data_IF_466443061526
#
_entry.id   IF_466443061526
#
_cell.length_a   1.000
_cell.length_b   1.000
_cell.length_c   1.000
_cell.angle_alpha   90.00
_cell.angle_beta   90.00
_cell.angle_gamma   90.00
#
_symmetry.space_group_name_H-M   'P 1'
#
loop_
_entity.id
_entity.type
_entity.pdbx_description
1 polymer ?
#
# COMPACT_ATOMS: atom_id res chain seq x y z
N UNK A 1 24.44 -6.82 -11.95
CA UNK A 1 23.38 -8.44 -11.95
C UNK A 1 22.83 -7.67 -11.29
N UNK A 2 21.25 -8.21 -11.70
CA UNK A 2 19.58 -7.75 -11.08
C UNK A 2 19.54 -8.93 -10.18
N UNK A 3 19.66 -8.36 -8.78
CA UNK A 3 19.22 -9.20 -7.82
C UNK A 3 17.75 -8.52 -7.83
N UNK A 4 16.87 -9.76 -7.30
CA UNK A 4 15.73 -9.67 -7.05
C UNK A 4 15.11 -9.22 -5.69
N UNK A 5 14.24 -7.96 -5.71
CA UNK A 5 13.74 -6.97 -4.56
C UNK A 5 14.66 -5.76 -4.98
N UNK A 6 14.43 -4.90 -3.29
CA UNK A 6 15.19 -4.01 -3.49
C UNK A 6 16.77 -4.34 -2.72
N UNK A 7 17.66 -2.86 -2.96
CA UNK A 7 18.85 -3.49 -2.47
C UNK A 7 19.04 -3.42 -0.78
N UNK A 8 19.51 -4.64 0.10
CA UNK A 8 19.40 -4.00 1.47
C UNK A 8 20.22 -2.87 1.71
N UNK A 9 19.67 -2.00 2.19
CA UNK A 9 20.50 -0.72 3.36
C UNK A 9 21.49 -0.92 3.31
N UNK A 10 21.65 -2.47 3.95
CA UNK A 10 22.58 -2.64 5.65
C UNK A 10 22.21 -1.66 6.52
N UNK A 11 23.01 -2.18 7.74
CA UNK A 11 22.77 -1.59 9.51
C UNK A 11 21.97 -0.47 9.27
N UNK A 12 21.01 -0.30 10.71
CA UNK A 12 20.53 1.10 10.55
C UNK A 12 18.79 1.02 10.55
N UNK A 13 18.27 2.21 10.32
CA UNK A 13 17.01 2.32 10.78
C UNK A 13 16.39 2.29 9.37
N UNK A 14 15.52 1.42 8.82
CA UNK A 14 14.71 1.14 7.84
C UNK A 14 13.36 1.73 7.83
N UNK A 15 13.20 3.18 6.97
CA UNK A 15 12.64 4.26 6.97
C UNK A 15 11.70 4.13 5.35
N UNK A 16 12.25 3.34 4.81
CA UNK A 16 11.91 3.27 3.39
C UNK A 16 11.17 2.79 2.56
N UNK A 17 10.25 1.32 3.54
CA UNK A 17 9.75 0.68 2.73
C UNK A 17 8.11 0.66 3.11
N UNK A 18 7.96 1.64 4.34
CA UNK A 18 6.84 1.52 5.13
C UNK A 18 6.73 0.08 5.81
N UNK A 19 7.52 -0.32 6.41
CA UNK A 19 7.29 -1.17 7.48
C UNK A 19 6.92 -0.92 8.61
N UNK A 20 6.49 -1.57 9.44
CA UNK A 20 6.35 -0.67 11.12
C UNK A 20 7.52 -1.59 11.41
N UNK A 21 7.98 -0.40 12.28
CA UNK A 21 9.17 -0.42 12.64
C UNK A 21 9.36 -1.21 14.21
N UNK A 22 8.04 -1.47 14.55
CA UNK A 22 8.17 -1.56 15.88
C UNK A 22 7.76 -3.25 16.19
N UNK A 23 7.91 -3.96 15.24
CA UNK A 23 7.62 -5.64 14.58
C UNK A 23 6.51 -5.96 14.49
N UNK A 24 6.12 -7.09 14.88
CA UNK A 24 4.40 -7.74 14.39
C UNK A 24 4.33 -8.31 16.48
N UNK A 25 2.76 -8.09 16.44
CA UNK A 25 2.47 -8.64 18.04
C UNK A 25 2.93 -10.02 18.29
N UNK A 26 3.57 -9.90 19.78
CA UNK A 26 3.99 -11.46 20.11
C UNK A 26 3.21 -12.63 20.15
N UNK A 27 1.72 -12.29 19.80
CA UNK A 27 0.84 -13.52 20.04
C UNK A 27 1.03 -14.34 18.19
N UNK A 28 1.88 -13.63 17.33
CA UNK A 28 2.00 -14.14 15.95
C UNK A 28 3.20 -14.90 16.37
N UNK A 29 4.36 -14.39 16.83
CA UNK A 29 5.46 -15.29 16.99
C UNK A 29 5.19 -16.60 17.97
N UNK A 30 4.02 -16.35 19.02
CA UNK A 30 3.91 -17.51 19.69
C UNK A 30 2.88 -18.50 19.06
N UNK A 31 1.91 -17.89 18.16
CA UNK A 31 0.87 -19.15 16.75
C UNK A 31 1.94 -19.57 16.49
N UNK A 32 3.15 -18.91 15.72
CA UNK A 32 3.75 -19.71 14.86
C UNK A 32 4.62 -21.03 15.43
N UNK A 33 5.25 -20.41 16.61
CA UNK A 33 6.23 -21.63 17.31
C UNK A 33 5.34 -23.21 17.89
N UNK A 34 3.79 -22.63 17.69
CA UNK A 34 2.74 -23.56 18.01
C UNK A 34 2.66 -24.84 16.92
N UNK A 35 3.35 -24.53 15.80
CA UNK A 35 3.06 -25.21 14.19
C UNK A 35 3.73 -26.42 14.37
N UNK A 36 3.28 -27.64 13.98
CA UNK A 36 3.67 -28.74 14.27
C UNK A 36 4.53 -29.39 12.57
N UNK A 37 5.44 -29.99 12.39
CA UNK A 37 5.70 -30.80 11.55
C UNK A 37 5.13 -31.23 10.53
N UNK A 38 3.47 -31.94 10.33
CA UNK A 38 2.55 -31.93 9.63
C UNK A 38 2.08 -30.92 9.26
N UNK A 39 2.31 -29.74 9.87
CA UNK A 39 1.56 -28.28 9.23
C UNK A 39 1.91 -27.97 8.16
N UNK A 40 3.56 -28.10 8.20
CA UNK A 40 4.46 -28.00 7.54
C UNK A 40 4.96 -28.56 6.11
N UNK A 41 4.21 -29.81 6.29
CA UNK A 41 4.26 -30.93 5.09
C UNK A 41 3.20 -31.20 4.23
N UNK A 42 1.82 -30.70 5.14
CA UNK A 42 0.57 -30.61 4.48
C UNK A 42 0.12 -29.56 3.88
N UNK A 43 -0.31 -29.56 2.52
CA UNK A 43 -1.30 -27.80 1.80
C UNK A 43 -2.31 -27.57 2.89
N UNK A 44 -1.80 -26.36 3.01
CA UNK A 44 -2.54 -25.73 3.79
C UNK A 44 -4.19 -25.48 3.43
N UNK A 45 -4.87 -24.97 4.64
CA UNK A 45 -6.61 -24.69 4.22
C UNK A 45 -6.66 -23.62 4.76
N UNK A 46 -7.72 -23.01 3.53
CA UNK A 46 -7.80 -21.44 3.99
C UNK A 46 -9.43 -21.11 4.42
N UNK A 47 -10.25 -21.95 4.50
CA UNK A 47 -11.62 -21.47 4.77
C UNK A 47 -11.60 -20.92 6.26
N UNK A 48 -10.96 -21.50 7.26
CA UNK A 48 -10.91 -20.86 8.41
C UNK A 48 -10.52 -19.22 8.71
N UNK A 49 -9.13 -18.89 7.87
CA UNK A 49 -8.91 -17.69 7.74
C UNK A 49 -9.73 -16.79 7.09
N UNK A 50 -10.34 -17.43 6.15
CA UNK A 50 -11.36 -16.54 5.09
C UNK A 50 -12.72 -16.17 6.04
N UNK A 51 -12.93 -17.21 7.17
CA UNK A 51 -13.76 -16.96 8.02
C UNK A 51 -13.75 -15.97 8.76
N UNK A 52 -12.47 -15.51 9.21
CA UNK A 52 -11.80 -14.83 10.13
C UNK A 52 -11.84 -13.06 9.71
N UNK A 53 -11.52 -13.01 8.65
CA UNK A 53 -11.19 -12.29 7.58
C UNK A 53 -12.51 -11.37 7.12
N UNK A 54 -13.26 -12.30 6.78
CA UNK A 54 -14.74 -12.04 6.44
C UNK A 54 -15.54 -11.53 7.89
N UNK A 55 -15.62 -11.28 9.04
CA UNK A 55 -15.86 -11.40 9.98
C UNK A 55 -15.50 -10.26 10.29
N UNK A 56 -14.56 -9.91 10.76
CA UNK A 56 -13.10 -9.09 10.71
C UNK A 56 -13.10 -7.34 10.16
N UNK A 57 -13.58 -7.68 8.84
CA UNK A 57 -14.03 -6.53 7.93
C UNK A 57 -15.71 -6.44 7.28
N UNK A 58 -16.39 -7.00 8.40
CA UNK A 58 -17.99 -7.06 7.76
C UNK A 58 -18.08 -7.47 6.60
N UNK A 59 -17.99 -8.64 6.13
CA UNK A 59 -18.35 -9.03 4.51
C UNK A 59 -18.35 -9.88 4.36
N UNK A 60 -18.99 -10.78 3.18
CA UNK A 60 -19.94 -11.84 3.16
C UNK A 60 -18.02 -12.94 2.72
N UNK A 61 -18.02 -13.95 3.27
CA UNK A 61 -16.65 -14.74 3.09
C UNK A 61 -16.48 -15.39 2.17
N UNK A 62 -17.39 -14.96 0.62
CA UNK A 62 -17.39 -15.34 -1.02
C UNK A 62 -17.14 -14.15 -1.44
N UNK A 63 -16.67 -12.95 -0.73
CA UNK A 63 -16.26 -11.43 -1.37
C UNK A 63 -14.70 -11.61 -1.05
N UNK A 64 -14.06 -12.43 -0.48
CA UNK A 64 -12.62 -12.53 0.02
C UNK A 64 -11.77 -13.62 -0.85
N UNK A 65 -10.91 -13.12 -1.23
CA UNK A 65 -9.76 -13.56 -2.28
C UNK A 65 -8.52 -13.15 -0.94
N UNK A 66 -7.58 -13.99 -0.95
CA UNK A 66 -6.77 -14.31 0.09
C UNK A 66 -5.60 -14.32 -1.47
N UNK A 67 -4.28 -13.43 -1.16
CA UNK A 67 -3.37 -13.47 -2.09
C UNK A 67 -1.78 -13.55 -1.43
N UNK A 68 -1.00 -13.42 -2.16
CA UNK A 68 0.59 -13.62 -1.91
C UNK A 68 1.03 -12.59 -1.64
N UNK A 69 0.36 -11.66 -0.82
CA UNK A 69 0.86 -10.07 -0.22
C UNK A 69 0.09 -9.26 -1.90
N UNK A 70 -0.60 -7.90 -1.13
CA UNK A 70 -1.62 -7.34 -2.29
C UNK A 70 -1.12 -7.09 -3.40
N UNK A 71 0.44 -7.20 -3.82
CA UNK A 71 1.10 -7.24 -5.40
C UNK A 71 0.11 -8.04 -5.90
N UNK A 72 0.28 -9.15 -5.31
CA UNK A 72 -0.17 -10.27 -6.25
C UNK A 72 -1.84 -9.94 -6.66
N UNK A 73 -2.71 -9.48 -5.73
CA UNK A 73 -3.78 -9.94 -5.96
C UNK A 73 -4.18 -8.31 -7.22
N UNK A 74 -3.00 -7.10 -7.37
CA UNK A 74 -3.53 -6.40 -7.74
C UNK A 74 -2.92 -6.91 -9.53
N UNK A 75 -1.73 -7.52 -9.66
CA UNK A 75 -1.01 -8.16 -10.28
C UNK A 75 -2.73 -9.13 -11.67
N UNK A 76 -3.09 -10.06 -10.42
CA UNK A 76 -4.10 -11.01 -10.57
C UNK A 76 -5.29 -10.36 -11.45
N UNK A 77 -5.24 -9.20 -10.58
CA UNK A 77 -6.88 -8.28 -10.64
C UNK A 77 -6.84 -7.79 -12.34
N UNK A 78 -5.98 -7.77 -12.31
CA UNK A 78 -5.20 -6.56 -14.15
C UNK A 78 -5.05 -8.19 -15.20
N UNK A 79 -4.84 -9.38 -14.88
CA UNK A 79 -4.48 -10.31 -15.83
C UNK A 79 -6.15 -11.25 -16.07
N UNK A 80 -6.81 -11.30 -14.93
CA UNK A 80 -8.55 -11.69 -14.70
C UNK A 80 -9.26 -10.42 -15.41
N UNK A 81 -9.04 -9.45 -15.44
CA UNK A 81 -10.16 -8.63 -15.83
C UNK A 81 -9.47 -7.96 -17.49
N UNK A 82 -8.65 -7.93 -17.65
CA UNK A 82 -7.57 -6.79 -19.25
C UNK A 82 -7.58 -8.45 -19.62
N UNK A 83 -6.97 -9.55 -19.68
CA UNK A 83 -6.53 -10.48 -20.75
C UNK A 83 -7.66 -11.23 -21.73
N UNK A 84 -8.61 -11.03 -20.02
CA UNK A 84 -10.22 -11.98 -20.84
C UNK A 84 -11.31 -11.12 -22.07
N UNK A 85 -10.67 -10.12 -21.77
CA UNK A 85 -11.37 -8.86 -22.68
C UNK A 85 -11.13 -8.96 -24.21
N UNK A 86 -9.86 -9.65 -24.37
CA UNK A 86 -9.80 -9.92 -25.84
C UNK A 86 -9.11 -8.50 -26.46
N UNK A 87 -8.98 -7.38 -26.10
CA UNK A 87 -8.98 -6.31 -26.50
C UNK A 87 -7.73 -5.84 -27.04
N UNK A 88 -7.06 -6.26 -28.35
CA UNK A 88 -5.80 -5.43 -28.52
C UNK A 88 -5.19 -4.30 -28.13
N UNK A 89 -5.86 -3.48 -27.74
CA UNK A 89 -5.91 -2.17 -27.49
C UNK A 89 -6.54 -1.06 -25.93
N UNK A 90 -6.55 -2.34 -24.80
CA UNK A 90 -7.23 -1.88 -23.61
C UNK A 90 -6.25 -1.34 -23.37
N UNK A 91 -6.81 -0.92 -21.87
CA UNK A 91 -6.25 0.75 -21.37
C UNK A 91 -6.65 0.55 -19.74
N UNK A 92 -5.65 1.15 -18.56
CA UNK A 92 -6.13 1.27 -17.76
C UNK A 92 -5.66 2.38 -17.14
N UNK A 93 -6.41 2.99 -16.24
CA UNK A 93 -6.29 4.96 -15.85
C UNK A 93 -5.19 4.65 -14.54
N UNK A 94 -4.17 5.55 -14.48
CA UNK A 94 -3.26 5.22 -12.91
C UNK A 94 -3.02 6.85 -12.79
N UNK A 95 -4.02 7.12 -11.79
CA UNK A 95 -3.23 8.62 -11.07
C UNK A 95 -2.12 8.59 -10.86
N UNK A 96 -1.29 9.39 -10.95
CA UNK A 96 0.24 9.60 -10.37
C UNK A 96 0.42 10.81 -9.81
N UNK A 97 1.72 10.95 -8.62
CA UNK A 97 2.78 9.93 -8.46
C UNK A 97 1.65 8.68 -8.11
N UNK A 98 2.45 7.55 -8.53
CA UNK A 98 2.03 6.36 -8.25
C UNK A 98 2.57 4.74 -7.54
N UNK A 99 2.36 4.05 -7.25
CA UNK A 99 2.90 2.94 -6.75
C UNK A 99 3.70 1.67 -8.07
N UNK A 100 4.67 1.71 -8.35
CA UNK A 100 4.99 1.26 -9.59
C UNK A 100 4.42 -0.43 -9.65
N UNK A 101 3.91 -1.05 -9.05
CA UNK A 101 3.06 -1.85 -9.71
C UNK A 101 1.74 -1.92 -10.39
N UNK A 102 1.09 -1.00 -10.34
CA UNK A 102 -0.22 -0.52 -11.41
C UNK A 102 -0.08 -0.39 -12.33
N UNK A 103 1.68 -0.07 -13.03
CA UNK A 103 1.95 0.40 -14.63
C UNK A 103 2.68 -1.24 -14.93
N UNK A 104 3.24 -1.71 -13.77
CA UNK A 104 3.62 -2.90 -14.24
C UNK A 104 2.80 -3.84 -14.61
N UNK A 105 1.71 -3.92 -13.99
CA UNK A 105 0.72 -4.84 -13.71
C UNK A 105 -0.10 -4.69 -15.25
N UNK A 106 -0.46 -4.41 -15.28
CA UNK A 106 -1.33 -2.82 -16.72
C UNK A 106 -0.12 -4.17 -17.85
N UNK A 107 1.03 -3.61 -17.97
CA UNK A 107 2.28 -3.70 -19.07
C UNK A 107 2.21 -5.85 -19.47
N UNK A 108 1.69 -6.00 -17.85
CA UNK A 108 2.08 -7.93 -17.40
C UNK A 108 0.85 -8.11 -18.03
N UNK A 109 -0.52 -7.52 -17.78
CA UNK A 109 -1.64 -7.39 -18.66
C UNK A 109 -2.09 -8.00 -20.02
N UNK A 110 -1.30 -7.10 -20.77
CA UNK A 110 -1.05 -6.66 -22.35
C UNK A 110 -1.77 -5.63 -22.52
N UNK A 111 -1.74 -4.45 -21.77
CA UNK A 111 -2.68 -3.36 -21.43
C UNK A 111 -1.81 -2.12 -21.87
N UNK A 112 -1.84 -1.26 -22.10
CA UNK A 112 -1.76 0.54 -21.74
C UNK A 112 -2.19 1.19 -20.69
N UNK A 113 -1.12 2.03 -20.11
CA UNK A 113 -1.55 3.03 -18.91
C UNK A 113 -1.75 4.36 -19.40
N UNK A 114 -2.81 4.74 -19.19
CA UNK A 114 -3.13 6.16 -19.24
C UNK A 114 -2.70 6.85 -17.72
N UNK A 115 -1.86 7.81 -17.71
CA UNK A 115 -1.23 8.11 -16.66
C UNK A 115 -1.82 9.80 -16.38
N UNK A 116 -2.70 9.76 -15.25
CA UNK A 116 -3.39 11.01 -15.11
C UNK A 116 -2.68 11.91 -13.99
N UNK A 117 -2.49 12.75 -13.61
CA UNK A 117 -0.99 13.73 -13.03
C UNK A 117 -1.73 13.65 -12.30
N UNK A 118 -1.35 14.02 -10.80
CA UNK A 118 -2.17 14.63 -9.80
C UNK A 118 -2.52 16.43 -9.75
N UNK A 119 -3.35 17.09 -8.64
CA UNK A 119 -3.07 18.59 -9.17
C UNK A 119 -1.78 18.72 -8.74
N UNK A 120 -1.36 20.38 -8.74
CA UNK A 120 -0.08 20.80 -8.67
C UNK A 120 0.05 20.71 -6.99
N UNK A 121 -0.97 20.12 -6.33
CA UNK A 121 -0.57 20.45 -4.78
C UNK A 121 -0.89 19.07 -4.18
N UNK A 122 -0.75 17.89 -5.26
CA UNK A 122 -0.91 16.48 -5.30
C UNK A 122 -2.20 16.17 -4.52
N UNK A 123 -3.09 17.06 -4.62
CA UNK A 123 -4.73 16.27 -4.38
C UNK A 123 -5.11 15.77 -5.52
N UNK A 124 -5.75 14.79 -5.30
CA UNK A 124 -6.56 13.55 -6.01
C UNK A 124 -7.45 14.66 -6.98
N UNK A 125 -7.27 14.13 -8.47
CA UNK A 125 -8.09 14.69 -10.01
C UNK A 125 -9.24 13.91 -10.63
N UNK A 126 -10.11 13.57 -9.59
CA UNK A 126 -11.23 12.75 -9.65
C UNK A 126 -11.67 13.45 -11.26
N UNK A 127 -12.27 14.46 -11.42
CA UNK A 127 -12.19 15.37 -12.60
C UNK A 127 -11.79 14.74 -13.77
N UNK A 128 -10.38 14.59 -13.57
CA UNK A 128 -9.64 14.45 -14.82
C UNK A 128 -9.60 12.98 -15.03
N UNK A 129 -9.77 12.19 -13.58
CA UNK A 129 -10.08 10.67 -13.93
C UNK A 129 -11.16 10.47 -14.69
N UNK A 130 -12.06 10.81 -14.65
CA UNK A 130 -13.25 10.53 -15.53
C UNK A 130 -13.52 11.09 -16.80
N UNK A 131 -13.10 11.91 -17.04
CA UNK A 131 -12.90 12.42 -18.00
C UNK A 131 -12.05 11.36 -18.94
N UNK A 132 -10.82 10.55 -18.29
CA UNK A 132 -9.57 9.81 -18.76
C UNK A 132 -10.54 8.46 -19.41
N UNK A 133 -11.75 7.90 -18.88
CA UNK A 133 -12.47 6.95 -19.10
C UNK A 133 -12.86 6.69 -20.72
N UNK A 134 -12.53 5.88 -21.72
CA UNK A 134 -12.68 5.67 -22.81
C UNK A 134 -13.36 4.12 -22.86
N UNK A 135 -14.18 3.65 -24.16
CA UNK A 135 -14.66 2.46 -23.93
C UNK A 135 -13.31 1.72 -24.10
N UNK A 136 -12.12 1.79 -24.21
CA UNK A 136 -11.03 0.46 -24.31
C UNK A 136 -10.31 1.10 -22.64
N UNK A 137 -11.30 1.28 -21.76
CA UNK A 137 -10.80 1.40 -20.42
C UNK A 137 -11.51 0.01 -19.54
N UNK A 138 -10.58 -0.96 -19.15
CA UNK A 138 -10.71 -2.04 -18.63
C UNK A 138 -10.51 -1.91 -16.75
N UNK A 139 -10.02 -1.03 -16.35
CA UNK A 139 -9.31 -0.97 -15.11
C UNK A 139 -8.74 0.54 -14.66
N UNK A 140 -9.45 0.71 -13.51
CA UNK A 140 -8.93 1.94 -12.70
C UNK A 140 -8.24 1.50 -11.46
N UNK A 141 -6.63 2.07 -11.50
CA UNK A 141 -6.26 1.51 -10.20
C UNK A 141 -6.35 3.50 -9.39
N UNK A 142 -6.82 2.95 -8.00
CA UNK A 142 -6.89 4.15 -7.04
C UNK A 142 -6.30 3.93 -5.63
N UNK A 143 -5.18 4.33 -5.28
CA UNK A 143 -4.80 4.50 -3.98
C UNK A 143 -4.89 5.06 -2.82
N UNK A 144 -5.66 4.93 -1.73
CA UNK A 144 -6.02 5.38 -1.08
C UNK A 144 -6.01 5.37 0.43
N UNK A 145 -4.82 5.29 1.64
CA UNK A 145 -4.07 6.55 1.01
C UNK A 145 -3.05 6.77 0.34
N UNK A 146 -2.96 7.85 -0.62
CA UNK A 146 -1.88 7.49 -1.76
C UNK A 146 -0.68 6.99 -1.59
N UNK A 147 0.31 6.38 -2.20
CA UNK A 147 1.59 6.00 -2.16
C UNK A 147 2.10 6.91 -3.80
N UNK A 148 3.07 7.85 -2.78
CA UNK A 148 3.97 8.28 -2.17
C UNK A 148 3.43 9.67 -1.22
N UNK A 149 2.51 9.64 -1.35
CA UNK A 149 1.69 11.30 -1.07
C UNK A 149 1.30 11.66 0.47
N UNK A 150 0.51 10.22 0.73
CA UNK A 150 -0.55 9.90 1.88
C UNK A 150 -2.08 10.68 1.63
N UNK A 151 -2.11 11.36 0.49
CA UNK A 151 -3.54 12.18 -0.09
C UNK A 151 -4.56 11.11 0.37
N UNK A 152 -5.69 10.88 1.00
CA UNK A 152 -6.66 10.48 0.87
C UNK A 152 -8.03 11.08 -0.80
N UNK A 153 -8.50 9.91 -1.19
CA UNK A 153 -9.53 10.02 -2.22
C UNK A 153 -10.48 9.96 -1.41
N UNK A 154 -11.60 11.07 -1.33
CA UNK A 154 -13.00 10.80 -0.71
C UNK A 154 -13.74 9.80 -1.37
N UNK A 155 -14.71 9.23 0.10
CA UNK A 155 -15.97 7.95 -0.56
C UNK A 155 -16.60 8.69 -1.88
N UNK A 156 -17.25 10.12 -1.67
CA UNK A 156 -17.96 10.31 -2.88
C UNK A 156 -17.04 10.43 -4.05
N UNK A 157 -15.81 10.99 -4.08
CA UNK A 157 -15.00 10.68 -5.34
C UNK A 157 -14.63 9.07 -5.24
N UNK A 158 -14.84 8.62 -4.72
CA UNK A 158 -14.17 6.76 -5.51
C UNK A 158 -15.85 6.27 -5.76
N UNK A 159 -16.71 6.40 -5.25
CA UNK A 159 -18.15 6.19 -5.52
C UNK A 159 -18.46 7.20 -7.06
N UNK A 160 -18.29 8.47 -6.88
CA UNK A 160 -18.46 9.13 -8.73
C UNK A 160 -17.90 8.40 -9.68
N UNK A 161 -16.42 7.77 -8.93
CA UNK A 161 -15.34 6.98 -10.56
C UNK A 161 -16.26 5.74 -10.40
N UNK A 162 -16.24 4.97 -9.71
CA UNK A 162 -17.31 3.92 -9.91
C UNK A 162 -18.20 3.74 -10.78
N UNK A 163 -18.42 4.54 -10.69
CA UNK A 163 -20.37 5.31 -11.61
C UNK A 163 -19.85 5.21 -12.89
N UNK A 164 -18.75 6.58 -12.85
CA UNK A 164 -18.49 6.59 -14.27
C UNK A 164 -17.25 5.79 -15.02
N UNK A 165 -17.30 4.71 -14.39
CA UNK A 165 -16.66 3.64 -15.29
C UNK A 165 -17.35 2.32 -15.17
N UNK A 166 -18.70 1.86 -15.03
CA UNK A 166 -19.47 0.97 -15.04
C UNK A 166 -18.70 -0.32 -15.92
N UNK A 167 -18.40 -0.24 -16.83
CA UNK A 167 -17.56 -1.31 -18.04
C UNK A 167 -15.91 -1.29 -17.37
N UNK A 168 -15.77 -0.97 -16.52
CA UNK A 168 -14.01 -0.98 -16.14
C UNK A 168 -14.50 -1.44 -14.79
N UNK A 169 -12.97 -2.51 -14.32
CA UNK A 169 -13.52 -2.74 -12.74
C UNK A 169 -12.12 -1.61 -12.17
N UNK A 170 -12.47 -0.70 -11.30
CA UNK A 170 -12.02 -0.17 -10.13
C UNK A 170 -11.56 -1.31 -9.32
N UNK A 171 -9.95 -0.75 -9.08
CA UNK A 171 -9.33 -1.42 -7.53
C UNK A 171 -9.11 -0.37 -6.94
N UNK A 172 -9.68 -0.40 -5.51
CA UNK A 172 -9.19 0.57 -4.30
C UNK A 172 -8.73 -0.20 -3.77
N UNK A 173 -6.90 0.98 -3.83
CA UNK A 173 -5.96 0.22 -2.79
C UNK A 173 -5.89 0.98 -1.56
N UNK A 174 -6.50 0.26 -0.66
CA UNK A 174 -6.53 0.21 0.68
C UNK A 174 -5.07 -0.11 2.15
N UNK A 175 -4.18 0.02 1.02
CA UNK A 175 -2.70 -0.48 1.75
C UNK A 175 -2.18 0.44 3.44
N UNK A 176 -2.72 1.37 3.15
CA UNK A 176 -2.83 2.13 4.67
C UNK A 176 -3.51 2.86 5.49
N UNK A 177 -5.23 2.22 4.85
CA UNK A 177 -6.35 2.75 5.44
C UNK A 177 -5.93 2.79 7.00
N UNK A 178 -6.06 1.59 7.73
CA UNK A 178 -5.62 1.79 9.13
C UNK A 178 -5.24 3.06 9.67
N UNK A 179 -3.98 3.91 8.97
CA UNK A 179 -3.57 4.89 9.74
C UNK A 179 -4.23 6.01 9.36
N UNK A 180 -5.35 6.05 8.59
CA UNK A 180 -6.16 7.26 8.60
C UNK A 180 -7.02 6.95 7.05
N UNK A 181 -8.24 7.93 7.33
CA UNK A 181 -9.21 7.31 6.54
C UNK A 181 -10.38 6.56 6.65
N UNK A 182 -11.03 6.60 5.48
CA UNK A 182 -12.17 5.85 5.81
C UNK A 182 -12.21 4.92 4.76
N UNK A 183 -12.70 3.78 5.11
CA UNK A 183 -12.61 2.49 3.69
C UNK A 183 -14.18 2.39 2.99
N UNK A 184 -13.71 2.40 2.07
CA UNK A 184 -14.76 2.04 0.82
C UNK A 184 -15.28 0.37 1.00
N UNK A 185 -14.97 -0.11 1.75
CA UNK A 185 -16.10 -1.71 2.07
C UNK A 185 -17.31 -1.26 2.14
N UNK A 186 -17.69 -0.51 3.12
CA UNK A 186 -19.27 -0.41 3.61
C UNK A 186 -19.98 -0.07 2.30
N UNK A 187 -19.60 0.64 0.98
CA UNK A 187 -20.16 1.01 -0.28
C UNK A 187 -20.13 -0.46 -1.29
N UNK A 188 -19.26 -1.51 -1.30
CA UNK A 188 -19.20 -2.37 -2.19
C UNK A 188 -20.39 -2.58 -2.32
N UNK A 189 -21.63 -2.87 -1.89
CA UNK A 189 -22.50 -3.25 -2.21
C UNK A 189 -23.68 -2.61 -3.19
N UNK A 190 -23.27 -1.51 -3.24
CA UNK A 190 -23.83 -0.51 -4.39
C UNK A 190 -22.58 -0.18 -5.72
N UNK A 191 -21.43 -0.77 -5.29
CA UNK A 191 -21.11 -0.73 -6.73
C UNK A 191 -19.70 -1.89 -7.13
N UNK A 192 -20.98 -3.02 -8.06
CA UNK A 192 -20.31 -4.48 -8.01
C UNK A 192 -19.33 -4.20 -8.85
N UNK A 193 -18.67 -3.32 -9.54
CA UNK A 193 -17.17 -3.08 -10.48
C UNK A 193 -16.25 -2.61 -9.50
N UNK A 194 -16.38 -2.81 -8.16
CA UNK A 194 -14.97 -2.40 -7.66
C UNK A 194 -14.85 -3.53 -6.74
N UNK A 195 -13.52 -3.48 -6.71
CA UNK A 195 -12.55 -4.10 -5.78
C UNK A 195 -11.74 -3.41 -5.16
N UNK A 196 -11.93 -4.12 -3.76
CA UNK A 196 -10.84 -3.20 -2.47
C UNK A 196 -9.62 -3.89 -2.08
N UNK A 197 -8.68 -3.62 -2.51
CA UNK A 197 -7.18 -4.60 -1.71
C UNK A 197 -6.63 -4.15 -0.55
N UNK A 198 -6.30 -4.99 0.55
CA UNK A 198 -6.07 -4.78 1.92
C UNK A 198 -4.88 -5.58 2.44
N UNK A 199 -4.19 -5.27 2.80
CA UNK A 199 -2.30 -5.93 3.44
C UNK A 199 -2.14 -5.74 4.33
N UNK A 200 -1.54 -6.97 5.07
CA UNK A 200 -1.13 -6.95 6.24
C UNK A 200 0.34 -6.79 6.48
N UNK A 201 0.92 -6.60 5.62
CA UNK A 201 2.10 -5.67 4.97
C UNK A 201 2.81 -4.91 5.92
N UNK A 202 1.73 -3.57 6.48
CA UNK A 202 1.64 -2.85 6.74
C UNK A 202 1.46 -1.93 8.39
N UNK A 203 -0.15 -1.97 8.80
CA UNK A 203 -0.44 -1.79 9.78
C UNK A 203 -0.82 -3.13 11.25
N UNK A 204 -0.32 -4.25 9.78
CA UNK A 204 -0.41 -5.58 11.18
C UNK A 204 1.18 -6.49 11.47
N UNK A 205 2.16 -5.45 10.65
CA UNK A 205 3.90 -5.98 10.36
C UNK A 205 3.75 -6.93 10.35
N UNK A 206 3.39 -7.63 9.19
CA UNK A 206 3.72 -8.74 8.28
C UNK A 206 3.98 -8.86 7.40
N UNK A 207 5.12 -7.77 6.75
CA UNK A 207 5.30 -7.85 5.64
C UNK A 207 6.08 -8.53 5.15
N UNK A 208 7.16 -9.19 5.54
CA UNK A 208 7.78 -10.87 5.65
C UNK A 208 6.79 -11.70 5.46
N UNK A 209 5.88 -11.73 6.15
CA UNK A 209 4.71 -13.00 5.76
C UNK A 209 4.29 -12.74 3.86
N UNK A 210 3.85 -11.72 3.62
CA UNK A 210 3.43 -12.21 2.59
C UNK A 210 1.91 -11.96 2.28
N UNK A 211 1.14 -11.41 2.79
CA UNK A 211 -0.37 -12.20 3.22
C UNK A 211 -0.94 -10.27 2.73
N UNK A 212 -2.23 -10.62 1.38
CA UNK A 212 -3.26 -9.43 0.94
C UNK A 212 -4.22 -10.13 0.78
N UNK A 213 -4.91 -9.58 0.54
CA UNK A 213 -6.73 -9.82 0.26
C UNK A 213 -7.26 -8.85 -0.71
N UNK A 214 -7.86 -9.29 -1.28
CA UNK A 214 -8.74 -8.38 -2.22
C UNK A 214 -10.18 -8.86 -2.18
N UNK A 215 -10.68 -7.90 -1.92
CA UNK A 215 -12.33 -8.22 -1.60
C UNK A 215 -13.34 -7.38 -2.72
N UNK A 216 -14.33 -8.25 -3.31
CA UNK A 216 -15.66 -7.92 -3.94
C UNK A 216 -16.83 -8.45 -4.30
N UNK A 217 -17.24 -8.13 -4.77
CA UNK A 217 -18.52 -9.37 -5.40
C UNK A 217 -18.52 -9.84 -6.54
N UNK A 218 -18.79 -11.45 -6.09
CA UNK A 218 -18.65 -12.23 -6.70
C UNK A 218 -18.26 -12.59 -8.64
N UNK A 219 -18.70 -11.29 -8.98
CA UNK A 219 -19.13 -11.11 -10.56
C UNK A 219 -17.55 -10.45 -10.46
N UNK A 220 -17.19 -9.38 -9.69
CA UNK A 220 -16.25 -8.59 -9.96
C UNK A 220 -14.75 -9.73 -9.44
N UNK A 221 -15.02 -10.64 -8.25
CA UNK A 221 -14.02 -10.95 -7.91
C UNK A 221 -13.91 -12.56 -8.50
N UNK A 222 -14.52 -12.95 -9.58
CA UNK A 222 -14.20 -14.38 -9.88
C UNK A 222 -13.75 -14.41 -11.01
N UNK A 223 -12.93 -13.46 -12.06
CA UNK A 223 -11.81 -13.04 -12.85
C UNK A 223 -10.50 -13.35 -12.05
N UNK A 224 -10.72 -12.61 -10.92
CA UNK A 224 -9.02 -13.05 -10.22
C UNK A 224 -8.57 -14.34 -9.95
N UNK A 225 -10.07 -14.67 -9.29
CA UNK A 225 -9.86 -15.86 -8.50
C UNK A 225 -9.61 -17.40 -9.84
N UNK A 226 -10.13 -17.01 -11.05
CA UNK A 226 -9.77 -18.08 -12.15
C UNK A 226 -8.47 -18.17 -12.63
N UNK A 227 -7.74 -17.05 -12.18
CA UNK A 227 -6.33 -16.95 -12.81
C UNK A 227 -5.20 -16.98 -11.18
N UNK A 228 -5.58 -17.01 -10.26
CA UNK A 228 -5.01 -16.79 -8.63
C UNK A 228 -4.80 -18.76 -8.68
N UNK A 229 -3.37 -19.00 -8.32
CA UNK A 229 -2.70 -20.08 -8.47
C UNK A 229 -3.57 -20.56 -6.87
N UNK A 230 -3.62 -22.14 -6.79
CA UNK A 230 -4.30 -22.52 -5.58
C UNK A 230 -2.96 -22.93 -4.62
N UNK A 231 -3.52 -22.71 -3.31
CA UNK A 231 -2.04 -22.91 -2.39
C UNK A 231 -1.25 -22.03 -2.45
N UNK A 232 -1.24 -20.39 -2.78
CA UNK A 232 -0.52 -19.80 -2.77
C UNK A 232 -0.05 -19.13 -1.83
N UNK A 233 -0.60 -19.30 -0.62
CA UNK A 233 -0.17 -18.70 0.79
C UNK A 233 0.51 -20.14 1.49
N UNK A 234 1.12 -19.51 1.81
CA UNK A 234 1.97 -20.90 3.30
C UNK A 234 1.55 -21.11 4.14
N UNK A 235 1.42 -21.92 5.26
CA UNK A 235 0.64 -22.09 6.57
C UNK A 235 1.38 -20.99 7.62
N UNK A 236 2.41 -20.97 7.47
CA UNK A 236 3.03 -19.80 8.11
C UNK A 236 2.43 -18.58 8.43
N UNK A 237 2.26 -17.84 7.12
CA UNK A 237 1.92 -16.51 6.50
C UNK A 237 0.28 -16.53 7.27
N UNK A 238 -0.53 -18.04 6.78
CA UNK A 238 -2.03 -18.32 7.68
C UNK A 238 -2.42 -18.01 9.34
N UNK A 239 -0.95 -18.85 9.45
CA UNK A 239 -1.04 -18.79 10.76
C UNK A 239 -0.73 -17.41 11.76
N UNK A 240 0.37 -16.30 10.92
CA UNK A 240 0.92 -15.19 11.42
C UNK A 240 -0.94 -14.27 11.57
N UNK A 241 -1.35 -14.29 9.92
CA UNK A 241 -2.32 -13.67 9.68
C UNK A 241 -3.86 -13.86 11.26
N UNK A 242 -4.00 -15.03 11.01
CA UNK A 242 -5.16 -15.17 11.93
C UNK A 242 -4.65 -14.39 13.80
N UNK A 243 -3.48 -15.11 13.45
CA UNK A 243 -2.99 -14.81 15.02
C UNK A 243 -3.09 -12.50 15.38
N UNK A 244 -2.37 -12.59 14.32
CA UNK A 244 -2.63 -10.84 14.27
C UNK A 244 -3.88 -10.24 13.97
N UNK A 245 -4.91 -10.88 13.54
CA UNK A 245 -6.72 -9.96 13.65
C UNK A 245 -7.01 -10.62 15.06
N UNK A 246 -6.64 -11.88 16.00
CA UNK A 246 -7.14 -11.60 16.85
C UNK A 246 -6.18 -11.04 18.20
N UNK A 247 -5.25 -10.08 17.94
CA UNK A 247 -4.39 -9.19 18.38
C UNK A 247 -5.67 -7.67 18.40
N UNK A 248 -6.81 -7.54 19.06
CA UNK A 248 -7.41 -6.74 18.66
C UNK A 248 -6.61 -4.79 19.52
N UNK A 249 -5.87 -5.39 20.30
CA UNK A 249 -5.40 -4.19 20.90
C UNK A 249 -4.05 -3.45 19.97
N UNK A 250 -2.79 -4.36 19.35
CA UNK A 250 -1.64 -4.24 18.78
C UNK A 250 -1.88 -3.38 17.38
N UNK A 251 -3.20 -3.32 16.78
CA UNK A 251 -3.34 -2.36 15.85
C UNK A 251 -3.85 -0.99 16.26
N UNK A 252 -4.55 -1.03 17.12
CA UNK A 252 -4.74 0.02 17.85
C UNK A 252 -3.66 1.19 18.32
N UNK A 253 -2.32 0.84 18.99
CA UNK A 253 -1.60 1.00 19.98
C UNK A 253 -0.64 1.58 18.67
N UNK A 254 -0.12 0.53 17.86
CA UNK A 254 0.30 1.02 16.50
C UNK A 254 0.25 2.24 15.41
N UNK A 255 -1.49 1.83 15.35
CA UNK A 255 -2.00 3.51 14.58
C UNK A 255 -1.63 4.75 15.69
N UNK A 256 -1.88 5.02 17.46
CA UNK A 256 -1.31 5.84 17.31
C UNK A 256 0.10 6.28 17.51
N UNK A 257 1.30 5.41 17.53
CA UNK A 257 2.23 5.95 17.59
C UNK A 257 2.68 6.45 16.14
N UNK A 258 2.03 5.63 15.20
CA UNK A 258 2.43 5.97 13.69
C UNK A 258 1.40 7.88 13.83
N UNK A 259 0.52 8.05 14.16
CA UNK A 259 -0.07 9.38 14.51
C UNK A 259 0.77 10.18 14.81
N UNK A 260 1.31 9.66 16.25
CA UNK A 260 2.14 10.99 16.85
C UNK A 260 3.07 11.23 16.08
N UNK A 261 4.19 9.82 15.74
CA UNK A 261 4.81 10.41 15.10
C UNK A 261 5.03 11.19 13.57
N UNK A 262 3.81 11.30 12.89
CA UNK A 262 3.88 11.94 11.89
C UNK A 262 3.79 13.47 12.35
N UNK A 263 3.09 13.70 13.17
CA UNK A 263 2.83 15.02 13.79
C UNK A 263 4.48 15.76 14.27
N UNK A 264 5.19 14.59 15.00
CA UNK A 264 6.73 15.03 15.07
C UNK A 264 7.20 15.63 13.88
N UNK A 265 7.32 14.91 12.84
CA UNK A 265 7.66 14.84 11.39
C UNK A 265 7.47 16.29 11.34
N UNK A 266 6.14 16.52 10.87
CA UNK A 266 5.63 18.07 10.62
C UNK A 266 6.18 18.92 11.19
N UNK A 267 6.17 18.56 12.68
CA UNK A 267 6.92 20.16 13.33
C UNK A 267 8.28 19.76 13.19
N UNK A 268 8.97 18.66 12.90
CA UNK A 268 10.25 19.09 12.47
C UNK A 268 10.74 19.81 11.52
N UNK A 269 9.71 19.39 10.09
CA UNK A 269 9.48 19.98 8.82
C UNK A 269 9.51 21.92 8.38
N UNK A 270 8.80 21.75 10.08
CA UNK A 270 8.25 23.51 9.98
C UNK A 270 9.36 24.38 10.72
N UNK A 271 10.08 23.82 11.80
CA UNK A 271 11.40 24.08 12.12
C UNK A 271 12.56 24.66 10.98
N UNK A 272 12.85 23.27 10.51
CA UNK A 272 13.51 22.91 9.43
C UNK A 272 13.38 24.05 8.09
N UNK A 273 12.04 24.38 7.57
CA UNK A 273 11.81 25.51 6.32
C UNK A 273 11.52 24.24 5.53
N UNK A 274 11.59 23.17 5.85
CA UNK A 274 11.06 21.61 4.47
C UNK A 274 10.28 21.88 4.46
N UNK A 275 8.97 21.91 2.98
CA UNK A 275 7.67 21.49 2.69
C UNK A 275 7.64 20.01 2.59
N UNK A 276 6.51 19.87 3.29
CA UNK A 276 5.82 18.18 3.42
C UNK A 276 4.24 18.48 3.00
N UNK A 277 3.92 16.98 3.04
CA UNK A 277 2.56 17.05 2.72
C UNK A 277 2.07 15.95 3.91
N UNK A 278 0.57 16.62 4.67
CA UNK A 278 0.01 15.79 5.48
C UNK A 278 -0.08 14.70 4.64
N UNK A 279 -0.42 13.76 6.18
CA UNK A 279 -0.30 12.33 5.23
C UNK A 279 -1.60 11.46 6.16
N UNK A 280 -2.21 10.32 5.33
CA UNK A 280 -3.25 9.67 5.84
C UNK A 280 -2.45 8.16 6.15
N UNK A 281 -1.23 8.24 5.76
CA UNK A 281 -0.06 6.57 5.85
C UNK A 281 0.39 6.68 7.13
N UNK A 282 1.00 5.38 7.04
CA UNK A 282 2.32 5.67 7.62
C UNK A 282 3.67 6.17 6.97
N UNK A 283 3.93 7.31 6.56
CA UNK A 283 5.16 7.77 6.05
C UNK A 283 5.11 9.51 5.56
N UNK A 284 5.99 10.41 5.61
CA UNK A 284 5.31 11.32 5.42
C UNK A 284 6.31 11.62 4.08
N UNK A 285 6.24 12.51 2.76
CA UNK A 285 6.57 12.93 1.46
C UNK A 285 6.99 14.43 2.14
N UNK A 286 8.18 14.53 1.98
CA UNK A 286 9.35 15.64 2.73
C UNK A 286 9.88 16.34 0.87
N UNK A 287 10.14 17.40 0.67
CA UNK A 287 10.93 18.18 -0.21
C UNK A 287 12.04 18.59 0.21
N UNK A 288 13.26 17.92 -0.28
CA UNK A 288 14.46 18.12 0.73
C UNK A 288 15.39 18.85 -1.09
N UNK A 289 14.83 19.30 -1.87
CA UNK A 289 15.79 19.64 -3.32
C UNK A 289 16.44 18.39 -4.15
N UNK A 290 18.09 18.08 -3.78
CA UNK A 290 18.97 17.34 -4.12
C UNK A 290 19.00 16.19 -3.02
N UNK A 291 17.96 14.98 -3.77
CA UNK A 291 17.80 14.10 -2.72
C UNK A 291 19.05 12.92 -2.70
N UNK A 292 19.84 13.22 -3.51
CA UNK A 292 20.84 11.64 -3.60
C UNK A 292 21.92 12.18 -2.75
N UNK A 293 22.84 13.79 -2.54
CA UNK A 293 23.35 14.01 -1.50
C UNK A 293 23.01 14.13 -0.03
N UNK A 294 21.30 14.11 0.13
CA UNK A 294 20.68 14.21 1.24
C UNK A 294 20.33 12.67 1.55
N UNK A 295 20.27 11.59 0.58
CA UNK A 295 19.70 10.18 1.04
C UNK A 295 21.12 9.62 1.53
N UNK A 296 22.53 10.05 1.42
CA UNK A 296 23.56 9.84 1.62
C UNK A 296 24.10 10.24 2.88
N UNK A 297 24.08 11.14 3.18
CA UNK A 297 24.09 11.84 4.44
C UNK A 297 23.09 11.63 5.45
N UNK A 298 21.67 11.03 5.40
CA UNK A 298 21.09 10.19 6.26
C UNK A 298 21.41 8.86 6.72
N UNK A 299 21.85 8.07 5.44
CA UNK A 299 22.64 6.56 5.15
C UNK A 299 23.49 6.48 5.89
N UNK A 300 24.75 7.99 5.85
CA UNK A 300 25.81 7.58 6.65
C UNK A 300 25.62 8.11 8.02
N UNK A 301 24.15 8.04 8.67
CA UNK A 301 23.64 8.38 10.15
C UNK A 301 23.47 7.21 10.56
N UNK A 302 23.03 5.91 9.36
CA UNK A 302 22.24 4.70 9.64
C UNK A 302 20.68 4.59 9.82
N UNK A 303 20.02 6.36 8.91
CA UNK A 303 18.38 6.32 8.54
C UNK A 303 18.27 6.13 7.12
N UNK A 304 17.86 5.14 7.08
CA UNK A 304 17.55 4.79 5.41
C UNK A 304 15.97 5.40 4.71
N UNK A 305 15.92 6.30 3.80
CA UNK A 305 14.49 7.23 3.53
C UNK A 305 14.72 6.09 2.03
N UNK A 306 13.54 6.45 1.47
CA UNK A 306 12.77 6.33 0.01
C UNK A 306 13.23 7.46 -0.84
N UNK A 307 13.81 7.59 -1.77
CA UNK A 307 14.07 8.42 -2.66
C UNK A 307 12.64 8.55 -3.79
N UNK A 308 11.65 9.85 -3.88
CA UNK A 308 10.98 9.77 -4.73
C UNK A 308 10.92 10.82 -6.18
N UNK A 309 12.29 11.57 -6.13
CA UNK A 309 12.41 12.16 -6.95
C UNK A 309 12.39 12.22 -8.39
N UNK A 310 12.31 10.70 -8.63
CA UNK A 310 12.34 9.87 -10.29
C UNK A 310 10.91 10.66 -10.41
N UNK A 311 9.75 10.74 -10.24
CA UNK A 311 8.50 11.06 -10.53
C UNK A 311 8.18 12.10 -10.69
N UNK A 312 8.14 13.07 -12.09
CA UNK A 312 7.16 14.08 -12.17
C UNK A 312 6.26 14.99 -11.24
N UNK A 313 5.97 14.32 -10.80
CA UNK A 313 4.64 15.26 -9.93
C UNK A 313 5.68 15.67 -8.08
N UNK A 314 6.60 14.35 -8.02
CA UNK A 314 7.67 14.35 -6.47
C UNK A 314 8.87 15.30 -6.70
N UNK A 315 9.31 16.33 -7.55
CA UNK A 315 10.88 16.34 -8.04
C UNK A 315 11.91 16.82 -6.55
N UNK A 316 12.77 16.77 -6.16
CA UNK A 316 13.42 16.97 -4.91
C UNK A 316 12.71 16.49 -3.56
N UNK A 317 11.60 14.81 -3.94
CA UNK A 317 10.96 14.79 -2.58
C UNK A 317 11.69 13.60 -2.22
N UNK A 318 11.83 13.33 -0.87
CA UNK A 318 11.81 11.83 0.00
C UNK A 318 10.79 11.83 0.36
N UNK A 319 11.12 9.99 0.59
CA UNK A 319 9.17 9.64 1.75
C UNK A 319 10.45 9.13 2.65
N UNK A 320 9.75 9.03 3.70
CA UNK A 320 9.78 8.76 5.25
C UNK A 320 9.20 8.10 6.16
N UNK A 321 9.28 6.90 6.26
CA UNK A 321 8.16 5.90 7.02
C UNK A 321 8.15 6.77 8.75
N UNK A 322 6.89 6.86 8.81
CA UNK A 322 6.41 6.88 10.30
C UNK A 322 6.00 6.19 11.46
N UNK A 323 7.13 5.40 12.19
CA UNK A 323 7.31 4.19 12.71
C UNK A 323 6.48 4.31 13.94
N UNK A 324 7.42 3.44 14.93
CA UNK A 324 7.64 3.72 16.14
C UNK A 324 8.34 5.60 16.74
N UNK A 325 7.70 5.69 17.78
CA UNK A 325 8.08 7.35 18.27
C UNK A 325 9.27 7.69 18.42
N UNK A 326 10.05 6.70 19.08
CA UNK A 326 11.54 6.52 19.31
C UNK A 326 12.45 6.44 17.93
N UNK A 327 11.99 5.67 17.16
CA UNK A 327 12.46 5.87 15.72
C UNK A 327 12.39 6.95 15.03
N UNK A 328 11.03 7.40 15.24
CA UNK A 328 10.82 8.77 14.32
C UNK A 328 11.54 9.94 15.01
N UNK A 329 11.98 9.88 16.34
CA UNK A 329 12.68 11.28 17.03
C UNK A 329 14.42 10.63 16.46
N UNK A 330 14.62 9.63 16.47
CA UNK A 330 15.91 9.42 15.78
C UNK A 330 16.26 9.56 14.38
N UNK A 331 15.30 9.62 14.08
CA UNK A 331 15.17 10.28 12.08
C UNK A 331 15.03 11.85 12.10
N UNK A 332 14.69 12.24 13.37
CA UNK A 332 14.49 13.48 13.37
C UNK A 332 15.89 14.13 13.55
N UNK A 333 16.68 13.83 14.51
CA UNK A 333 17.70 14.33 15.00
C UNK A 333 18.54 13.77 13.95
N UNK A 334 18.66 13.34 13.09
CA UNK A 334 19.16 12.63 11.63
C UNK A 334 18.97 13.96 10.83
N UNK A 335 17.91 14.55 10.39
CA UNK A 335 17.47 15.11 9.66
C UNK A 335 17.70 16.66 9.89
N UNK A 336 17.73 16.76 11.22
CA UNK A 336 18.47 18.31 11.77
C UNK A 336 19.43 18.31 11.45
N UNK A 337 20.52 17.11 11.97
CA UNK A 337 21.73 17.36 11.73
C UNK A 337 22.11 17.77 10.21
N UNK A 338 21.62 16.89 9.40
CA UNK A 338 21.87 17.33 7.77
C UNK A 338 21.23 18.36 7.29
N UNK A 339 20.54 19.05 7.79
CA UNK A 339 19.68 20.39 7.26
C UNK A 339 20.68 20.88 7.73
N UNK A 340 21.32 21.19 8.59
CA UNK A 340 22.19 22.12 9.34
C UNK A 340 23.62 22.33 8.76
N UNK A 341 24.31 21.19 8.57
CA UNK A 341 25.67 20.98 7.55
C UNK A 341 25.22 21.63 6.44
N UNK A 342 23.79 21.79 5.45
CA UNK A 342 23.91 21.99 4.58
C UNK A 342 23.58 23.88 4.30
N UNK A 343 23.23 24.61 5.44
CA UNK A 343 23.07 25.33 5.49
C UNK A 343 24.34 26.63 6.21
N UNK A 344 25.14 25.36 6.38
CA UNK A 344 26.76 25.82 6.69
C UNK A 344 27.46 25.79 5.70
N UNK A 345 27.13 25.27 4.15
CA UNK A 345 28.03 25.36 3.27
C UNK A 345 27.35 26.73 2.13
#
# INVERSE_FOLDING_TARGET
MLIQGYPDPGEGLRLHLNENTGGCSPRVIEAIRRLKPTDISTYPSYPSLVLTIARYFDVDPEWVLLTNGLDEGILMAAIGHISKARMHDAETIVPTPAFDPYPNSTAAAGATSVRVPANPDLTFPTDRVIRAITPRTRMIFLNTPNNPTGQLISIADLARISEAARDAIVLIDEAYIEFGGESFLPQLPRHPNVLVGRTFSKAYDLAGMRVGIVIGEPPALQPVRDVTLPFNINVIALTAVQAALEDTEFLPRYAAQVHESRERLYAACRRLGLRYWESAANYVLVQVGETAPFIQALSARKIHVRDRSKDPATPGCVRITAGMVDHTNAAIEALESVVAARQAR
#
